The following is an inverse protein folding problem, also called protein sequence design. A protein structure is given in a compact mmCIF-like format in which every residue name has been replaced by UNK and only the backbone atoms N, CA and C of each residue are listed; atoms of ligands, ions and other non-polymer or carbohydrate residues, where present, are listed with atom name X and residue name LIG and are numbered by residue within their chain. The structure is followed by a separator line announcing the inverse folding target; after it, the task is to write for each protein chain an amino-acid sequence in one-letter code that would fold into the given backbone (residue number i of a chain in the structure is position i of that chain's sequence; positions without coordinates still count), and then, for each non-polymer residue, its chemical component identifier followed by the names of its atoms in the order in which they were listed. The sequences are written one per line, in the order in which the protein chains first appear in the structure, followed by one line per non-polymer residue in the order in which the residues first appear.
data_IF_394389311215
#
_entry.id   IF_394389311215
#
_cell.length_a   1.000
_cell.length_b   1.000
_cell.length_c   1.000
_cell.angle_alpha   90.00
_cell.angle_beta   90.00
_cell.angle_gamma   90.00
#
_symmetry.space_group_name_H-M   'P 1'
#
loop_
_entity.id
_entity.type
_entity.pdbx_description
1 polymer ?
#
# COMPACT_ATOMS: atom_id res chain seq x y z
N UNK A 1 -11.67 -1.35 -9.59
CA UNK A 1 -10.33 -1.41 -9.34
C UNK A 1 -9.82 -2.60 -9.76
N UNK A 2 -8.63 -2.32 -10.27
CA UNK A 2 -7.56 -3.40 -10.74
C UNK A 2 -6.85 -3.98 -9.58
N UNK A 3 -6.85 -3.55 -8.37
CA UNK A 3 -6.22 -4.21 -7.66
C UNK A 3 -6.84 -5.40 -6.78
N UNK A 4 -8.15 -5.73 -6.78
CA UNK A 4 -9.08 -6.83 -6.15
C UNK A 4 -8.65 -7.98 -7.18
N UNK A 5 -8.05 -8.08 -8.11
CA UNK A 5 -7.27 -9.27 -8.60
C UNK A 5 -6.03 -9.56 -7.44
N UNK A 6 -4.99 -9.15 -7.19
CA UNK A 6 -4.25 -9.14 -6.47
C UNK A 6 -4.60 -9.59 -4.91
N UNK A 7 -5.62 -8.81 -4.54
CA UNK A 7 -6.57 -9.08 -3.32
C UNK A 7 -6.68 -10.97 -3.08
N UNK A 8 -7.50 -10.68 -4.30
CA UNK A 8 -7.93 -12.69 -4.29
C UNK A 8 -6.35 -13.72 -3.97
N UNK A 9 -5.66 -13.03 -4.98
CA UNK A 9 -3.96 -14.05 -5.21
C UNK A 9 -3.41 -14.05 -4.17
N UNK A 10 -3.32 -13.60 -2.91
CA UNK A 10 -2.65 -13.14 -2.05
C UNK A 10 -3.66 -13.79 -0.80
N UNK A 11 -5.03 -13.64 -0.72
CA UNK A 11 -5.58 -14.19 -0.04
C UNK A 11 -5.95 -16.24 -0.01
N UNK A 12 -5.72 -16.21 -1.33
CA UNK A 12 -5.41 -17.66 -2.00
C UNK A 12 -4.43 -18.40 -1.19
N UNK A 13 -3.07 -17.44 -1.64
CA UNK A 13 -1.31 -17.48 -0.73
C UNK A 13 -1.67 -17.62 0.74
N UNK A 14 -2.41 -16.91 1.30
CA UNK A 14 -2.80 -17.16 2.80
C UNK A 14 -3.72 -18.28 3.18
N UNK A 15 -4.60 -18.30 2.33
CA UNK A 15 -5.44 -19.96 2.56
C UNK A 15 -4.86 -21.32 2.60
N UNK A 16 -3.16 -20.81 1.89
CA UNK A 16 -2.42 -22.28 1.91
C UNK A 16 -1.20 -21.90 2.91
N UNK A 17 -1.16 -20.95 3.21
CA UNK A 17 0.25 -20.66 3.97
C UNK A 17 1.18 -20.35 3.43
N UNK A 18 1.08 -20.41 2.13
CA UNK A 18 2.02 -20.47 1.24
C UNK A 18 2.79 -18.81 1.57
N UNK A 19 4.08 -18.83 2.06
CA UNK A 19 4.70 -17.49 2.03
C UNK A 19 6.59 -17.98 1.86
N UNK A 20 6.82 -18.31 0.51
CA UNK A 20 8.22 -19.06 0.13
C UNK A 20 9.12 -17.70 0.15
N UNK A 21 8.16 -16.71 -0.38
CA UNK A 21 9.25 -15.44 -0.53
C UNK A 21 10.33 -15.06 0.09
N UNK A 22 11.53 -14.59 -0.53
CA UNK A 22 13.04 -14.14 0.19
C UNK A 22 12.43 -12.77 0.91
N UNK A 23 11.73 -11.67 -0.28
CA UNK A 23 11.38 -10.95 0.20
C UNK A 23 10.05 -10.29 -0.85
N UNK A 24 9.10 -9.41 -0.57
CA UNK A 24 8.22 -8.98 -1.65
C UNK A 24 8.16 -7.50 -1.29
N UNK A 25 7.48 -6.70 -2.49
CA UNK A 25 7.48 -5.34 -3.03
C UNK A 25 6.12 -5.54 -3.59
N UNK A 26 5.84 -3.97 -2.99
CA UNK A 26 4.67 -3.25 -3.40
C UNK A 26 4.21 -1.81 -3.59
N UNK A 27 3.67 -1.65 -4.89
CA UNK A 27 3.71 -0.27 -5.64
C UNK A 27 2.01 0.34 -5.18
N UNK A 28 2.06 1.69 -3.81
CA UNK A 28 0.42 2.31 -4.05
C UNK A 28 -0.15 1.07 -3.06
N UNK A 29 -1.11 0.80 -4.23
CA UNK A 29 -2.46 0.23 -3.70
C UNK A 29 -1.98 -1.57 -3.49
N UNK A 30 -0.96 -1.64 -4.23
CA UNK A 30 -0.39 -3.08 -4.17
C UNK A 30 0.34 -3.33 -3.34
N UNK A 31 1.14 -1.85 -2.13
CA UNK A 31 1.53 -2.51 -0.73
C UNK A 31 0.54 -2.31 -0.07
N UNK A 32 -0.69 -1.48 -0.07
CA UNK A 32 -1.83 -2.06 0.64
C UNK A 32 -2.13 -3.70 0.99
N UNK A 33 -2.19 -4.42 -0.27
CA UNK A 33 -2.53 -5.59 -0.28
C UNK A 33 -1.01 -6.61 0.27
N UNK A 34 -0.28 -6.09 -0.06
CA UNK A 34 0.89 -6.26 0.57
C UNK A 34 0.70 -6.52 2.07
N UNK A 35 0.38 -5.63 2.94
CA UNK A 35 0.07 -5.52 4.51
C UNK A 35 -0.83 -6.39 4.93
N UNK A 36 -2.11 -6.56 4.41
CA UNK A 36 -3.01 -7.57 4.61
C UNK A 36 -2.46 -9.58 4.26
N UNK A 37 -1.63 -9.05 3.27
CA UNK A 37 -0.90 -10.53 3.25
C UNK A 37 -0.10 -10.88 3.82
N UNK A 38 0.96 -9.95 4.42
CA UNK A 38 1.90 -10.06 5.47
C UNK A 38 1.47 -10.34 6.99
N UNK A 39 0.65 -9.39 7.04
CA UNK A 39 0.03 -9.37 8.36
C UNK A 39 -1.28 -10.42 8.96
N UNK A 40 -0.88 -11.32 7.61
CA UNK A 40 -2.00 -13.05 7.25
C UNK A 40 -3.44 -12.41 7.59
N UNK A 41 -4.11 -11.11 7.10
CA UNK A 41 -5.37 -10.33 7.22
C UNK A 41 -6.35 -10.79 6.07
N UNK A 42 -6.89 -12.26 6.05
CA UNK A 42 -7.15 -12.91 5.21
C UNK A 42 -8.41 -11.96 4.65
N UNK A 43 -8.71 -11.60 3.39
CA UNK A 43 -10.19 -10.77 3.14
C UNK A 43 -10.27 -9.81 3.43
N UNK A 44 -9.15 -8.89 3.94
CA UNK A 44 -9.13 -7.70 4.16
C UNK A 44 -9.21 -6.84 3.17
N UNK A 45 -8.08 -7.33 2.57
CA UNK A 45 -8.09 -6.08 0.62
C UNK A 45 -8.70 -5.79 0.21
N UNK A 46 -9.89 -7.04 -0.07
CA UNK A 46 -10.98 -7.46 -0.86
C UNK A 46 -11.78 -6.52 -0.23
N UNK A 47 -12.48 -6.41 1.11
CA UNK A 47 -13.17 -5.40 2.31
C UNK A 47 -12.78 -3.74 1.77
N UNK A 48 -11.51 -3.41 2.12
CA UNK A 48 -10.91 -2.35 2.02
C UNK A 48 -11.25 -1.58 0.16
N UNK A 49 -11.23 -2.61 -0.34
CA UNK A 49 -11.35 -2.33 -1.97
C UNK A 49 -12.89 -2.40 -2.05
N UNK A 50 -13.31 -3.44 -1.80
CA UNK A 50 -15.13 -3.47 -1.33
C UNK A 50 -16.32 -2.29 -1.44
N UNK A 51 -15.68 -2.15 -0.19
CA UNK A 51 -16.51 -1.44 0.58
C UNK A 51 -16.27 0.13 1.11
N UNK A 52 -14.79 0.33 1.21
CA UNK A 52 -14.32 1.69 1.11
C UNK A 52 -14.03 2.67 0.15
N UNK A 53 -13.24 1.88 -0.65
CA UNK A 53 -12.80 2.67 -1.51
C UNK A 53 -13.70 2.31 -3.32
N UNK A 54 -14.78 2.01 -3.10
CA UNK A 54 -16.21 2.51 -3.86
C UNK A 54 -17.07 3.36 -3.25
N UNK A 55 -16.91 3.62 -1.91
CA UNK A 55 -17.45 4.52 -1.28
C UNK A 55 -17.36 6.44 -1.25
N UNK A 56 -18.52 7.04 -1.41
CA UNK A 56 -18.60 8.55 -2.14
C UNK A 56 -18.19 9.01 -0.76
N UNK A 57 -17.39 8.77 0.34
CA UNK A 57 -16.66 8.69 1.04
C UNK A 57 -15.46 9.21 0.31
N UNK A 58 -14.85 8.04 0.28
CA UNK A 58 -13.44 7.80 -0.82
C UNK A 58 -13.51 8.88 -1.97
N UNK A 59 -14.53 8.37 -3.03
CA UNK A 59 -14.47 9.00 -4.29
C UNK A 59 -15.98 9.99 -4.35
N UNK A 60 -15.73 11.14 -4.28
CA UNK A 60 -16.32 12.17 -4.21
C UNK A 60 -16.61 13.47 -5.75
N UNK A 61 -17.17 12.99 -6.49
CA UNK A 61 -17.01 14.21 -7.81
C UNK A 61 -17.62 15.30 -7.05
N UNK A 62 -18.62 15.79 -6.52
CA UNK A 62 -18.93 16.78 -6.03
C UNK A 62 -18.15 17.91 -5.03
N UNK A 63 -17.07 17.35 -4.26
CA UNK A 63 -16.22 17.56 -3.58
C UNK A 63 -15.04 17.88 -4.27
N UNK A 64 -14.72 17.76 -5.66
CA UNK A 64 -13.90 17.94 -6.40
C UNK A 64 -14.80 19.19 -7.30
N UNK A 65 -15.71 18.88 -7.56
CA UNK A 65 -16.05 20.19 -8.33
C UNK A 65 -16.42 21.54 -7.47
N UNK A 66 -16.23 21.55 -6.31
CA UNK A 66 -16.66 22.57 -5.06
C UNK A 66 -15.01 23.35 -4.49
N UNK A 67 -13.65 22.52 -5.45
CA UNK A 67 -12.55 22.84 -5.10
C UNK A 67 -11.90 21.79 -4.16
N UNK A 68 -12.32 20.84 -3.96
CA UNK A 68 -11.96 19.58 -3.12
C UNK A 68 -11.18 18.41 -3.93
N UNK A 69 -10.69 17.83 -2.95
CA UNK A 69 -9.73 16.15 -3.67
C UNK A 69 -10.58 15.49 -3.85
N UNK A 70 -10.75 15.02 -5.30
CA UNK A 70 -11.45 13.37 -6.10
C UNK A 70 -11.83 12.52 -5.02
N UNK A 71 -10.08 11.98 -4.72
CA UNK A 71 -10.37 10.69 -3.94
C UNK A 71 -9.30 11.55 -2.44
N UNK A 72 -10.24 10.62 -1.16
CA UNK A 72 -10.00 11.09 0.42
C UNK A 72 -8.85 9.59 0.24
N UNK A 73 -7.64 9.88 0.13
CA UNK A 73 -6.70 8.95 0.71
C UNK A 73 -6.23 8.86 1.92
N UNK A 74 -6.33 10.00 2.66
CA UNK A 74 -6.40 10.01 4.18
C UNK A 74 -7.29 9.13 4.65
N UNK A 75 -8.58 9.77 4.79
CA UNK A 75 -9.84 9.14 5.11
C UNK A 75 -10.00 7.15 4.85
N UNK A 76 -9.38 7.20 3.94
CA UNK A 76 -9.41 5.30 3.39
C UNK A 76 -8.31 4.69 3.98
N UNK A 77 -7.18 5.66 4.21
CA UNK A 77 -5.86 4.70 4.82
C UNK A 77 -6.49 4.81 6.39
N UNK A 78 -6.92 5.96 7.15
CA UNK A 78 -7.41 5.88 8.55
C UNK A 78 -8.36 5.12 8.75
N UNK A 79 -9.95 4.88 7.97
CA UNK A 79 -11.13 4.26 8.17
C UNK A 79 -10.87 2.64 7.95
N UNK A 80 -9.60 2.56 6.92
CA UNK A 80 -9.13 1.23 6.73
C UNK A 80 -8.28 0.39 8.01
N UNK A 81 -7.63 1.31 8.75
CA UNK A 81 -6.76 0.77 9.63
C UNK A 81 -7.49 0.61 11.00
N UNK A 82 -9.11 1.50 11.07
CA UNK A 82 -9.56 1.19 12.43
C UNK A 82 -10.87 0.34 12.23
N UNK A 83 -11.24 -0.13 11.01
CA UNK A 83 -12.22 -0.93 10.33
C UNK A 83 -11.70 -2.47 10.54
N UNK A 84 -10.79 -2.35 10.08
CA UNK A 84 -9.85 -3.79 9.44
C UNK A 84 -8.58 -3.63 10.19
N UNK A 85 -7.83 -3.58 11.36
CA UNK A 85 -6.78 -3.65 11.66
C UNK A 85 -5.55 -4.24 11.55
N UNK A 86 -4.24 -4.39 11.19
CA UNK A 86 -3.60 -4.82 10.88
C UNK A 86 -2.28 -5.02 12.36
N UNK A 87 -2.05 -6.55 12.09
CA UNK A 87 -0.59 -6.65 13.03
C UNK A 87 0.43 -6.61 12.58
N UNK A 88 0.99 -5.55 13.02
CA UNK A 88 2.03 -4.78 12.91
C UNK A 88 3.46 -5.70 13.31
N UNK A 89 2.76 -6.68 14.50
CA UNK A 89 4.58 -7.46 15.24
C UNK A 89 4.40 -8.69 13.89
N UNK A 90 3.50 -9.33 13.49
CA UNK A 90 3.44 -10.00 12.67
C UNK A 90 4.26 -9.55 11.03
N UNK A 91 3.93 -8.18 10.78
CA UNK A 91 4.47 -7.52 9.05
C UNK A 91 5.97 -7.51 9.63
N UNK A 92 6.71 -7.11 10.75
CA UNK A 92 8.15 -6.94 10.57
C UNK A 92 8.44 -8.14 11.08
N UNK A 93 7.99 -9.29 11.29
CA UNK A 93 8.38 -10.57 11.68
C UNK A 93 8.62 -11.69 10.59
N UNK A 94 7.34 -11.16 9.70
CA UNK A 94 7.60 -11.55 8.26
C UNK A 94 8.92 -11.26 7.15
N UNK A 95 8.97 -11.98 6.21
CA UNK A 95 9.41 -11.73 4.90
C UNK A 95 10.03 -10.33 4.94
N UNK A 96 11.07 -9.41 4.24
CA UNK A 96 11.41 -8.30 4.05
C UNK A 96 10.35 -7.44 3.06
N UNK A 97 9.72 -6.35 2.84
CA UNK A 97 8.80 -6.16 2.37
C UNK A 97 9.71 -4.64 2.33
N UNK A 98 9.22 -4.34 0.57
CA UNK A 98 9.44 -2.90 0.17
C UNK A 98 8.76 -2.34 -0.39
N UNK A 99 8.22 -1.51 0.03
CA UNK A 99 7.32 -0.22 -1.21
C UNK A 99 8.50 0.59 -2.18
N UNK A 100 8.09 0.65 -3.28
CA UNK A 100 8.76 1.11 -4.75
C UNK A 100 7.94 2.17 -4.69
N UNK A 101 8.61 3.80 -4.96
CA UNK A 101 7.60 4.90 -5.17
C UNK A 101 8.76 5.44 -6.82
N UNK A 102 7.88 6.67 -7.19
CA UNK A 102 8.83 7.00 -8.02
C UNK A 102 9.56 8.29 -7.91
N UNK A 103 10.74 8.67 -8.16
CA UNK A 103 11.42 9.71 -7.83
C UNK A 103 11.12 11.16 -8.84
N UNK A 104 10.11 11.93 -8.15
CA UNK A 104 10.07 13.09 -9.27
C UNK A 104 10.56 13.98 -10.13
N UNK A 105 12.34 14.05 -9.59
CA UNK A 105 13.14 14.95 -9.86
C UNK A 105 13.94 14.29 -10.96
N UNK A 106 14.65 12.92 -10.74
CA UNK A 106 14.99 11.77 -11.79
C UNK A 106 14.47 11.03 -12.37
N UNK A 107 13.27 10.26 -11.68
CA UNK A 107 12.00 9.78 -12.94
C UNK A 107 12.17 8.51 -12.77
N UNK A 108 13.17 7.72 -11.81
CA UNK A 108 13.68 6.64 -11.34
C UNK A 108 12.79 5.93 -10.35
N UNK A 109 12.79 4.71 -9.98
CA UNK A 109 12.23 3.84 -9.02
C UNK A 109 13.12 3.65 -7.87
N UNK A 110 12.62 4.57 -6.55
CA UNK A 110 13.02 4.34 -5.28
C UNK A 110 12.57 2.93 -4.30
N UNK A 111 13.39 2.82 -3.93
CA UNK A 111 13.16 0.99 -3.19
C UNK A 111 13.37 1.68 -2.07
N UNK A 112 11.86 1.52 -0.87
CA UNK A 112 12.15 1.44 0.64
C UNK A 112 11.78 0.69 1.44
N UNK A 113 12.47 -0.15 2.23
CA UNK A 113 12.37 -1.61 2.82
C UNK A 113 11.36 -0.79 4.03
N UNK A 114 10.09 -1.14 4.05
CA UNK A 114 9.43 -0.72 5.27
C UNK A 114 10.17 -1.44 7.00
N UNK A 115 9.96 -0.53 7.62
CA UNK A 115 9.94 -0.78 9.08
C UNK A 115 9.17 -0.05 9.98
N UNK A 116 9.11 -0.69 10.99
CA UNK A 116 8.03 0.02 12.24
C UNK A 116 8.84 1.87 12.51
N UNK A 117 9.72 2.10 11.71
CA UNK A 117 9.66 3.89 11.82
C UNK A 117 9.68 4.79 10.50
N UNK A 118 9.22 4.32 9.61
CA UNK A 118 8.76 4.68 8.16
C UNK A 118 7.38 4.20 7.41
N UNK A 119 7.02 3.39 8.38
CA UNK A 119 5.30 2.78 7.94
C UNK A 119 4.51 3.90 7.72
N UNK A 120 4.50 4.64 8.86
CA UNK A 120 3.34 5.83 8.58
C UNK A 120 3.51 6.18 7.10
N UNK A 121 4.86 6.88 7.20
CA UNK A 121 5.13 7.56 5.94
C UNK A 121 5.01 6.65 4.58
N UNK A 122 5.00 5.64 4.18
CA UNK A 122 4.46 4.35 3.60
C UNK A 122 3.21 4.07 3.05
N UNK A 123 2.21 4.36 4.09
CA UNK A 123 1.09 3.47 4.17
C UNK A 123 0.69 5.38 3.72
N UNK A 124 0.32 6.32 4.29
CA UNK A 124 -0.67 7.52 4.10
C UNK A 124 -0.14 8.51 3.26
N UNK A 125 0.82 8.62 2.63
CA UNK A 125 1.77 9.64 1.28
C UNK A 125 1.95 8.68 0.59
N UNK A 126 0.52 9.31 -0.92
CA UNK A 126 0.81 8.91 -1.92
C UNK A 126 1.62 10.86 -2.49
N UNK A 127 1.86 11.12 -1.92
CA UNK A 127 2.14 12.55 -2.27
C UNK A 127 3.76 13.26 -1.74
N UNK A 128 4.29 14.06 -2.28
CA UNK A 128 5.21 14.79 -1.61
C UNK A 128 6.07 14.30 -0.78
N UNK A 129 5.88 13.46 0.00
CA UNK A 129 6.99 12.87 1.34
C UNK A 129 8.11 13.24 1.64
N UNK A 130 9.32 14.03 1.46
CA UNK A 130 10.62 13.93 2.20
C UNK A 130 10.93 13.31 3.41
N UNK A 131 10.73 11.41 2.61
CA UNK A 131 11.60 10.83 3.37
C UNK A 131 12.65 11.45 4.36
N UNK A 132 12.89 11.26 5.54
CA UNK A 132 14.17 11.83 6.51
C UNK A 132 15.63 11.18 6.13
N UNK A 133 16.44 11.36 4.95
CA UNK A 133 16.87 10.80 4.30
C UNK A 133 17.90 12.43 4.37
N UNK A 134 19.00 12.91 4.87
CA UNK A 134 19.76 13.90 4.87
C UNK A 134 19.58 14.74 3.83
N UNK A 135 18.69 15.15 2.54
CA UNK A 135 18.81 15.26 1.56
C UNK A 135 17.20 15.65 1.11
N UNK A 136 16.97 17.20 1.04
CA UNK A 136 15.93 17.81 0.71
C UNK A 136 15.28 17.22 -0.55
N UNK A 137 14.98 16.14 -0.82
CA UNK A 137 14.28 15.88 -2.10
C UNK A 137 12.61 15.39 -1.79
N UNK A 138 11.18 16.31 -2.32
CA UNK A 138 10.23 15.95 -2.98
C UNK A 138 9.74 14.76 -3.47
N UNK A 139 9.43 13.90 -2.52
CA UNK A 139 9.06 12.48 -3.56
C UNK A 139 7.31 12.07 -3.78
N UNK A 140 7.20 11.59 -4.88
CA UNK A 140 5.74 11.63 -5.11
C UNK A 140 5.68 10.23 -5.70
N UNK A 141 4.38 9.35 -5.19
CA UNK A 141 3.80 8.45 -6.18
C UNK A 141 3.45 8.42 -7.09
N UNK A 142 3.97 8.60 -8.31
CA UNK A 142 3.59 8.66 -9.62
C UNK A 142 2.67 7.11 -9.58
N UNK A 143 1.77 7.55 -10.44
CA UNK A 143 0.28 6.38 -10.75
C UNK A 143 1.11 5.43 -11.64
N UNK A 144 2.05 4.27 -11.40
CA UNK A 144 2.49 3.32 -12.19
C UNK A 144 1.50 2.31 -11.61
N UNK A 145 1.18 1.16 -12.89
CA UNK A 145 0.10 -0.11 -12.46
C UNK A 145 0.37 -0.47 -11.42
N UNK A 146 -0.31 -0.95 -10.41
CA UNK A 146 -0.64 -1.66 -9.16
C UNK A 146 0.36 -3.21 -9.68
N UNK A 147 1.63 -3.21 -9.20
CA UNK A 147 2.60 -4.00 -9.37
C UNK A 147 2.52 -4.76 -7.66
N UNK A 148 2.53 -6.04 -7.72
CA UNK A 148 2.76 -6.83 -6.43
C UNK A 148 3.86 -7.62 -6.85
N UNK A 149 4.93 -7.44 -6.72
CA UNK A 149 6.25 -8.67 -6.97
C UNK A 149 7.34 -9.29 -5.88
N UNK A 150 6.61 -10.66 -6.10
CA UNK A 150 7.01 -11.61 -5.26
C UNK A 150 8.11 -12.59 -5.12
N UNK A 151 8.99 -12.14 -5.15
CA UNK A 151 10.57 -12.55 -5.57
C UNK A 151 10.81 -14.33 -5.10
N UNK A 152 11.45 -14.90 -5.64
CA UNK A 152 12.36 -16.47 -4.94
C UNK A 152 13.72 -16.51 -5.40
N UNK A 153 14.54 -16.41 -4.73
CA UNK A 153 16.49 -16.93 -4.46
C UNK A 153 16.07 -18.14 -4.89
N UNK A 154 16.93 -18.58 -6.18
CA UNK A 154 16.75 -20.33 -6.50
C UNK A 154 17.92 -21.00 -5.71
#
# INVERSE_FOLDING_TARGET
MRGIFAAGVLDAFLEQEHNPFDFVMGVSAGASNMLGYLTGAHGRSYKVITELATSGEFFNPARFARGGNLMDVKWLSETSMQRYPLDFDRLFTSVPFFAAATNINTGEADYFRVSQDNLADVIEQPQPCLLHTNEPHAFQAVATPMVVLLILSQ
#
